data_IF_920107348383
#
_entry.id   IF_920107348383
#
_cell.length_a   1.000
_cell.length_b   1.000
_cell.length_c   1.000
_cell.angle_alpha   90.00
_cell.angle_beta   90.00
_cell.angle_gamma   90.00
#
_symmetry.space_group_name_H-M   'P 1'
#
loop_
_entity.id
_entity.type
_entity.pdbx_description
1 polymer ?
#
# COMPACT_ATOMS: atom_id res chain seq x y z
N UNK A 1 -0.38 18.12 16.69
CA UNK A 1 1.12 18.74 17.31
C UNK A 1 1.71 18.30 18.67
N UNK A 2 0.88 18.66 19.70
CA UNK A 2 1.46 18.75 20.87
C UNK A 2 1.72 17.35 21.47
N UNK A 3 0.65 16.30 20.80
CA UNK A 3 0.93 15.12 21.49
C UNK A 3 2.39 14.56 20.43
N UNK A 4 2.64 14.88 19.66
CA UNK A 4 4.12 14.70 18.68
C UNK A 4 5.35 15.24 19.23
N UNK A 5 5.34 16.51 19.51
CA UNK A 5 6.00 17.21 20.40
C UNK A 5 6.43 16.39 21.58
N UNK A 6 5.41 15.80 22.81
CA UNK A 6 5.50 15.22 23.75
C UNK A 6 6.20 13.83 23.31
N UNK A 7 5.73 13.21 22.22
CA UNK A 7 6.40 11.52 22.21
C UNK A 7 7.53 11.79 21.62
N UNK A 8 8.15 12.64 20.70
CA UNK A 8 9.46 13.37 20.60
C UNK A 8 10.51 13.30 21.80
N UNK A 9 10.12 14.21 22.61
CA UNK A 9 10.64 14.85 23.88
C UNK A 9 10.72 13.66 24.86
N UNK A 10 9.33 12.49 24.87
CA UNK A 10 10.16 11.36 25.70
C UNK A 10 10.25 10.47 24.99
N UNK A 11 10.95 10.09 23.95
CA UNK A 11 12.21 9.39 23.16
C UNK A 11 13.27 10.10 23.39
N UNK A 12 13.55 11.42 23.24
CA UNK A 12 15.13 12.08 23.48
C UNK A 12 15.59 11.89 24.39
N UNK A 13 14.53 11.85 25.51
CA UNK A 13 15.17 11.79 27.22
C UNK A 13 15.48 10.31 27.10
N UNK A 14 14.82 9.31 26.62
CA UNK A 14 15.48 7.94 26.93
C UNK A 14 16.63 7.74 26.21
N UNK A 15 16.24 8.45 24.95
CA UNK A 15 17.92 8.05 23.91
C UNK A 15 19.32 8.93 24.73
N UNK A 16 18.88 10.30 25.95
CA UNK A 16 19.90 10.97 26.44
C UNK A 16 19.83 9.95 27.69
N UNK A 17 19.09 9.16 28.44
CA UNK A 17 19.87 8.14 29.64
C UNK A 17 20.41 7.11 29.16
N UNK A 18 19.62 6.46 27.95
CA UNK A 18 20.70 5.39 27.26
C UNK A 18 21.86 5.75 26.77
N UNK A 19 22.39 6.87 26.05
CA UNK A 19 23.84 7.04 25.99
C UNK A 19 24.61 7.50 27.47
N UNK A 20 24.10 7.77 27.92
CA UNK A 20 24.35 8.60 29.55
C UNK A 20 24.68 7.05 30.42
N UNK A 21 24.18 6.27 30.44
CA UNK A 21 24.24 4.84 31.16
C UNK A 21 25.19 3.97 30.18
N UNK A 22 25.28 4.32 28.64
CA UNK A 22 26.43 3.74 27.90
C UNK A 22 27.72 4.13 28.20
N UNK A 23 28.04 5.66 28.80
CA UNK A 23 29.34 5.88 29.10
C UNK A 23 29.20 5.40 30.29
N UNK A 24 29.11 5.22 31.47
CA UNK A 24 29.22 4.59 32.61
C UNK A 24 29.14 3.15 32.71
N UNK A 25 29.60 2.58 31.33
CA UNK A 25 29.87 1.05 31.33
C UNK A 25 30.29 0.06 32.38
N UNK A 26 29.00 -0.15 32.48
CA UNK A 26 28.44 -1.74 32.91
C UNK A 26 27.53 -2.37 32.06
N UNK A 27 27.98 -3.88 31.42
CA UNK A 27 27.22 -4.48 30.51
C UNK A 27 25.72 -4.24 30.70
N UNK A 28 25.38 -4.27 32.17
CA UNK A 28 24.03 -4.35 32.95
C UNK A 28 23.51 -3.15 32.47
N UNK A 29 24.15 -1.57 32.45
CA UNK A 29 23.62 -0.36 32.07
C UNK A 29 23.48 -0.06 30.20
N UNK A 30 23.95 -1.09 29.63
CA UNK A 30 24.16 -1.55 28.25
C UNK A 30 22.61 -2.22 28.41
N UNK A 31 22.25 -3.28 28.78
CA UNK A 31 21.33 -4.43 28.59
C UNK A 31 20.31 -3.88 28.75
N UNK A 32 20.27 -3.09 30.02
CA UNK A 32 18.60 -2.40 30.87
C UNK A 32 18.40 -0.87 29.69
N UNK A 33 19.37 -0.76 29.06
CA UNK A 33 19.43 0.31 27.94
C UNK A 33 18.40 0.20 26.70
N UNK A 34 19.16 -1.06 26.33
CA UNK A 34 18.43 -2.17 25.02
C UNK A 34 16.92 -2.28 25.41
N UNK A 35 16.53 -2.96 26.47
CA UNK A 35 15.51 -3.46 27.35
C UNK A 35 14.44 -1.85 27.15
N UNK A 36 14.51 -0.43 27.73
CA UNK A 36 13.86 0.20 27.59
C UNK A 36 13.53 1.08 26.19
N UNK A 37 15.16 0.97 25.36
CA UNK A 37 14.77 1.42 23.98
C UNK A 37 13.70 0.08 23.01
N UNK A 38 13.37 -0.91 23.67
CA UNK A 38 12.37 -1.69 22.99
C UNK A 38 10.96 -1.59 23.54
N UNK A 39 11.48 -1.38 24.93
CA UNK A 39 9.68 -1.08 25.35
C UNK A 39 9.62 0.37 24.70
N UNK A 40 10.12 1.43 24.80
CA UNK A 40 9.31 2.38 24.26
C UNK A 40 9.52 2.28 22.72
N UNK A 41 10.10 1.67 22.00
CA UNK A 41 9.65 1.60 20.40
C UNK A 41 8.17 0.85 20.59
N UNK A 42 8.02 0.06 20.83
CA UNK A 42 6.59 -1.05 21.01
C UNK A 42 5.60 -0.02 21.92
N UNK A 43 5.81 0.70 23.08
CA UNK A 43 4.64 1.76 23.17
C UNK A 43 4.33 2.59 22.21
N UNK A 44 5.65 3.54 21.76
CA UNK A 44 5.61 4.24 20.15
C UNK A 44 4.82 3.52 19.28
N UNK A 45 5.28 2.31 18.40
CA UNK A 45 4.70 1.54 17.49
C UNK A 45 3.42 1.74 18.29
N UNK A 46 2.58 0.55 18.96
CA UNK A 46 1.75 0.69 19.46
C UNK A 46 0.10 1.90 19.27
N UNK A 47 0.91 3.15 20.48
CA UNK A 47 0.23 3.99 20.20
C UNK A 47 -0.08 4.92 18.64
N UNK A 48 1.13 4.73 17.84
CA UNK A 48 0.66 5.20 16.71
C UNK A 48 -0.35 4.66 15.88
N UNK A 49 0.04 3.10 15.99
CA UNK A 49 -0.99 2.30 15.37
C UNK A 49 -2.88 2.96 15.72
N UNK A 50 -3.00 2.59 16.66
CA UNK A 50 -3.83 2.82 17.67
C UNK A 50 -4.47 4.36 17.01
N UNK A 51 -3.62 5.50 16.88
CA UNK A 51 -4.06 6.45 16.10
C UNK A 51 -4.09 6.38 14.88
N UNK A 52 -3.61 5.77 14.22
CA UNK A 52 -3.87 5.18 12.67
C UNK A 52 -5.10 5.18 12.29
N UNK A 53 -5.67 3.87 13.50
CA UNK A 53 -7.13 3.42 13.10
C UNK A 53 -8.00 4.59 14.12
N UNK A 54 -7.60 5.14 14.88
CA UNK A 54 -9.07 6.51 15.64
C UNK A 54 -8.91 7.57 14.17
N UNK A 55 -7.84 7.78 13.29
CA UNK A 55 -7.96 8.46 12.61
C UNK A 55 -8.97 8.11 11.78
N UNK A 56 -8.79 6.96 11.05
CA UNK A 56 -9.91 6.27 10.49
C UNK A 56 -11.05 6.34 10.45
N UNK A 57 -11.20 5.88 11.82
CA UNK A 57 -12.58 5.36 12.15
C UNK A 57 -13.07 7.26 12.23
N UNK A 58 -12.40 7.95 12.47
CA UNK A 58 -13.26 9.65 12.42
C UNK A 58 -13.26 10.04 10.79
N UNK A 59 -12.50 9.61 10.13
CA UNK A 59 -12.74 9.32 8.31
C UNK A 59 -13.00 8.59 7.64
N UNK A 60 -14.41 8.03 8.03
CA UNK A 60 -14.44 6.86 6.79
C UNK A 60 -14.32 7.29 5.58
N UNK A 61 -13.64 6.29 4.66
CA UNK A 61 -13.70 6.58 3.26
C UNK A 61 -14.77 5.90 2.61
N UNK A 62 -16.11 6.76 2.30
CA UNK A 62 -17.50 6.14 2.12
C UNK A 62 -17.16 5.94 0.22
N UNK A 63 -16.80 4.65 0.04
CA UNK A 63 -17.43 4.65 -1.53
C UNK A 63 -18.26 4.89 -2.22
N UNK A 64 -19.84 5.22 -1.93
CA UNK A 64 -20.61 5.68 -2.49
C UNK A 64 -20.19 7.46 -2.52
N UNK A 65 -19.88 8.13 -1.83
CA UNK A 65 -19.49 9.60 -1.91
C UNK A 65 -18.33 9.94 -2.95
N UNK A 66 -16.83 8.53 -3.01
CA UNK A 66 -16.23 8.58 -4.36
C UNK A 66 -16.91 8.34 -5.36
N UNK A 67 -17.81 7.37 -5.71
CA UNK A 67 -18.92 6.95 -6.78
C UNK A 67 -19.63 7.82 -7.38
N UNK A 68 -20.21 8.81 -6.21
CA UNK A 68 -21.31 9.86 -6.70
C UNK A 68 -19.89 11.21 -6.58
N UNK A 69 -18.80 11.58 -6.40
CA UNK A 69 -18.18 12.76 -7.01
C UNK A 69 -17.62 12.25 -8.38
N UNK A 70 -17.16 10.99 -8.79
CA UNK A 70 -16.79 10.58 -9.87
C UNK A 70 -17.40 10.84 -10.79
N UNK A 71 -19.00 10.70 -11.02
CA UNK A 71 -19.50 11.58 -11.74
C UNK A 71 -19.87 13.02 -12.24
N UNK A 72 -19.49 13.96 -10.87
CA UNK A 72 -19.77 14.98 -10.97
C UNK A 72 -18.44 16.15 -11.16
N UNK A 73 -17.05 15.48 -10.74
CA UNK A 73 -15.79 16.68 -11.03
C UNK A 73 -14.33 15.62 -11.53
N UNK A 74 -14.36 15.82 -12.67
CA UNK A 74 -12.78 14.91 -13.53
C UNK A 74 -11.85 16.05 -13.18
N UNK A 75 -12.09 17.14 -12.13
CA UNK A 75 -11.12 18.15 -11.82
C UNK A 75 -10.22 17.19 -9.84
N UNK A 76 -10.89 16.47 -9.33
CA UNK A 76 -10.65 15.86 -8.24
C UNK A 76 -9.80 14.96 -8.87
N UNK A 77 -9.53 14.36 -9.25
CA UNK A 77 -8.69 13.19 -9.96
C UNK A 77 -7.40 14.03 -10.78
N UNK A 78 -7.34 15.17 -11.12
CA UNK A 78 -6.69 16.54 -11.93
C UNK A 78 -5.39 16.22 -10.94
N UNK A 79 -3.65 15.33 -11.37
CA UNK A 79 -2.98 15.36 -11.09
C UNK A 79 -3.17 13.60 -10.07
N UNK A 80 -3.61 12.70 -9.98
CA UNK A 80 -3.65 11.52 -8.91
C UNK A 80 -2.03 11.34 -9.13
N UNK A 81 -1.94 10.36 -8.23
CA UNK A 81 -0.72 9.58 -7.96
C UNK A 81 -0.94 8.40 -7.86
N UNK A 82 -1.08 7.41 -8.82
CA UNK A 82 -1.80 5.70 -8.28
C UNK A 82 -0.33 5.14 -8.35
N UNK A 83 -0.04 3.85 -7.76
CA UNK A 83 0.52 2.77 -7.43
C UNK A 83 -0.10 1.47 -7.12
N UNK A 84 0.51 1.01 -8.61
CA UNK A 84 -0.27 -0.41 -9.15
C UNK A 84 0.42 -1.77 -8.77
N UNK A 85 0.29 -2.49 -7.87
CA UNK A 85 1.26 -3.90 -7.42
C UNK A 85 0.48 -4.65 -8.47
N UNK A 86 1.36 -5.35 -9.61
CA UNK A 86 0.40 -6.34 -10.09
C UNK A 86 1.45 -7.79 -10.10
N UNK A 87 0.27 -8.36 -9.74
CA UNK A 87 0.45 -10.21 -8.72
C UNK A 87 0.56 -11.04 -10.40
N UNK A 88 1.59 -12.62 -9.91
CA UNK A 88 1.66 -13.10 -11.26
C UNK A 88 0.62 -13.94 -11.49
N UNK A 89 0.42 -13.62 -13.02
CA UNK A 89 -0.07 -14.53 -13.67
C UNK A 89 -1.23 -14.40 -13.70
N UNK A 90 -2.15 -14.92 -13.51
CA UNK A 90 -4.42 -14.59 -13.62
C UNK A 90 -4.93 -12.93 -12.80
N UNK A 91 -3.76 -13.05 -11.56
CA UNK A 91 -3.57 -11.82 -10.70
C UNK A 91 -3.33 -10.55 -11.85
N UNK A 92 -2.35 -10.52 -12.29
CA UNK A 92 -2.20 -9.10 -13.60
C UNK A 92 -3.06 -9.22 -14.30
N UNK A 93 -4.25 -10.08 -14.70
CA UNK A 93 -4.91 -10.02 -15.68
C UNK A 93 -6.13 -9.39 -15.21
N UNK A 94 -6.68 -9.80 -13.80
CA UNK A 94 -7.42 -9.21 -12.94
C UNK A 94 -7.60 -8.00 -12.57
N UNK A 95 -6.61 -7.81 -12.60
CA UNK A 95 -5.94 -6.09 -12.00
C UNK A 95 -5.76 -5.19 -13.01
N UNK A 96 -5.65 -5.26 -13.92
CA UNK A 96 -5.59 -4.28 -15.13
C UNK A 96 -6.79 -4.30 -15.50
N UNK A 97 -7.85 -5.40 -16.30
CA UNK A 97 -9.26 -5.69 -16.38
C UNK A 97 -10.01 -4.55 -15.32
N UNK A 98 -9.75 -4.39 -14.15
CA UNK A 98 -10.07 -4.07 -13.00
C UNK A 98 -9.54 -2.51 -13.31
N UNK A 99 -9.09 -2.15 -13.62
CA UNK A 99 -8.72 -0.97 -14.07
C UNK A 99 -9.40 -0.07 -15.30
N UNK A 100 -9.57 -1.10 -16.21
CA UNK A 100 -9.95 -0.71 -17.84
C UNK A 100 -11.78 -0.45 -17.13
N UNK A 101 -12.16 -0.81 -16.19
CA UNK A 101 -13.35 -0.92 -16.24
C UNK A 101 -13.80 -0.17 -15.31
N UNK A 102 -13.43 -0.06 -14.19
CA UNK A 102 -13.39 0.65 -12.67
C UNK A 102 -12.76 1.93 -12.19
N UNK A 103 -11.96 2.18 -12.84
CA UNK A 103 -11.05 3.47 -13.14
C UNK A 103 -11.11 4.50 -13.94
N UNK A 104 -11.42 5.38 -14.03
CA UNK A 104 -11.74 6.61 -14.95
C UNK A 104 -9.92 7.21 -15.47
N UNK A 105 -9.93 7.04 -16.60
CA UNK A 105 -8.42 7.59 -17.38
C UNK A 105 -8.80 9.35 -17.48
N UNK A 106 -7.66 9.63 -16.60
CA UNK A 106 -7.44 10.81 -16.35
C UNK A 106 -6.36 11.76 -17.31
N UNK A 107 -6.26 12.84 -17.90
CA UNK A 107 -5.16 13.33 -18.59
C UNK A 107 -3.76 13.62 -18.16
N UNK A 108 -4.04 14.02 -16.47
CA UNK A 108 -3.27 14.72 -15.72
C UNK A 108 -2.96 13.31 -14.71
N UNK A 109 -3.46 12.36 -14.48
CA UNK A 109 -3.02 11.34 -13.99
C UNK A 109 -1.55 10.41 -14.14
N UNK A 110 -0.99 10.17 -12.99
CA UNK A 110 0.41 8.98 -13.22
C UNK A 110 -0.03 8.35 -12.42
N UNK A 111 0.44 6.89 -13.34
CA UNK A 111 0.32 5.30 -12.76
C UNK A 111 1.53 4.74 -12.46
N UNK A 112 1.79 4.13 -11.50
CA UNK A 112 3.24 3.63 -11.14
C UNK A 112 2.82 2.08 -11.56
N UNK A 113 3.59 1.24 -11.93
CA UNK A 113 3.38 -0.36 -11.85
C UNK A 113 4.81 -1.39 -11.34
N UNK A 114 4.33 -1.31 -9.76
CA UNK A 114 5.17 -2.89 -9.68
C UNK A 114 4.85 -4.03 -10.11
N UNK A 115 5.77 -4.49 -10.26
CA UNK A 115 6.19 -6.04 -11.06
C UNK A 115 6.69 -6.77 -10.23
N UNK A 116 6.67 -7.98 -9.74
CA UNK A 116 7.80 -8.75 -9.34
C UNK A 116 8.35 -9.63 -10.14
N UNK A 117 9.49 -9.39 -9.69
CA UNK A 117 10.85 -10.57 -10.23
C UNK A 117 10.63 -11.60 -10.55
N UNK A 118 10.95 -11.46 -12.20
CA UNK A 118 10.71 -13.53 -13.05
C UNK A 118 9.09 -13.50 -13.44
N UNK A 119 8.75 -12.37 -13.64
CA UNK A 119 7.20 -12.03 -14.19
C UNK A 119 7.33 -11.53 -15.47
N UNK A 120 7.65 -11.91 -17.02
CA UNK A 120 8.08 -11.48 -18.10
C UNK A 120 6.67 -11.27 -18.75
N UNK A 121 5.56 -12.31 -18.19
CA UNK A 121 4.04 -12.65 -18.76
C UNK A 121 3.31 -10.91 -18.25
N UNK A 122 3.25 -10.49 -17.21
CA UNK A 122 2.93 -9.81 -16.48
C UNK A 122 3.59 -7.84 -17.10
N UNK A 123 4.68 -7.95 -17.59
CA UNK A 123 5.10 -6.74 -18.66
C UNK A 123 4.21 -6.41 -19.93
N UNK A 124 4.33 -7.80 -20.38
CA UNK A 124 3.74 -7.99 -22.06
C UNK A 124 2.51 -7.62 -21.87
N UNK A 125 1.61 -8.16 -20.45
CA UNK A 125 0.18 -8.15 -20.70
C UNK A 125 -0.15 -6.59 -20.08
N UNK A 126 1.01 -5.64 -19.40
CA UNK A 126 0.78 -4.27 -18.66
C UNK A 126 1.18 -3.44 -20.50
N UNK A 127 1.93 -3.74 -21.17
CA UNK A 127 2.49 -3.02 -22.53
C UNK A 127 1.43 -2.85 -23.90
N UNK A 128 0.51 -4.22 -23.88
CA UNK A 128 -0.59 -4.13 -24.40
C UNK A 128 -1.99 -3.15 -24.01
N UNK A 129 -1.91 -3.73 -22.45
CA UNK A 129 -2.40 -2.82 -21.77
C UNK A 129 -2.71 -1.13 -22.27
N UNK A 130 -1.53 -0.71 -21.97
CA UNK A 130 -1.10 0.93 -22.32
C UNK A 130 -1.42 0.81 -23.57
N UNK A 131 -1.05 0.56 -24.42
CA UNK A 131 -1.01 0.74 -25.86
C UNK A 131 -2.71 0.31 -26.08
N UNK A 132 -3.57 -0.27 -25.72
CA UNK A 132 -5.22 -0.21 -26.24
C UNK A 132 -5.27 0.77 -25.24
N UNK A 133 -5.15 1.47 -24.23
CA UNK A 133 -5.45 2.88 -23.57
C UNK A 133 -5.29 4.21 -24.34
N UNK A 134 -4.27 3.75 -24.91
CA UNK A 134 -3.14 4.74 -25.79
C UNK A 134 -4.58 4.99 -27.38
N UNK A 135 -4.87 3.80 -27.75
CA UNK A 135 -5.87 4.02 -29.10
C UNK A 135 -7.09 3.99 -28.56
N UNK A 136 -7.91 3.76 -27.71
CA UNK A 136 -8.95 4.45 -27.23
C UNK A 136 -9.09 5.66 -26.89
N UNK A 137 -8.40 6.54 -26.05
CA UNK A 137 -8.58 7.68 -25.32
C UNK A 137 -7.67 8.84 -26.64
N UNK A 138 -6.43 8.10 -27.20
CA UNK A 138 -5.67 9.41 -27.39
C UNK A 138 -4.27 9.50 -26.71
N UNK A 139 -3.27 9.38 -27.38
CA UNK A 139 -1.88 10.48 -26.47
C UNK A 139 -2.16 11.21 -25.66
N UNK A 140 -2.96 12.55 -25.70
CA UNK A 140 -2.96 13.62 -24.71
C UNK A 140 -4.03 13.29 -24.03
N UNK A 141 -4.77 11.95 -23.85
CA UNK A 141 -5.67 11.74 -22.41
C UNK A 141 -5.72 10.72 -21.72
N UNK A 142 -4.51 10.22 -21.87
CA UNK A 142 -4.03 8.64 -20.94
C UNK A 142 -3.08 9.00 -19.88
N UNK A 143 -2.57 10.01 -19.93
CA UNK A 143 -1.61 10.60 -18.91
C UNK A 143 -0.77 9.52 -18.96
N UNK A 144 0.22 9.83 -17.42
CA UNK A 144 1.83 9.36 -17.57
C UNK A 144 1.77 8.16 -17.02
N UNK A 145 2.74 7.18 -17.53
CA UNK A 145 2.96 5.99 -16.42
C UNK A 145 4.87 5.70 -16.51
N UNK A 146 4.75 4.86 -15.38
CA UNK A 146 6.29 3.90 -15.16
C UNK A 146 6.19 3.06 -14.78
N UNK A 147 7.42 1.89 -15.09
CA UNK A 147 6.73 0.21 -14.38
C UNK A 147 8.88 0.33 -13.77
N UNK A 148 8.41 -0.32 -12.33
CA UNK A 148 9.49 -0.81 -11.54
C UNK A 148 9.92 -2.18 -10.89
N UNK A 149 10.26 -3.23 -11.30
CA UNK A 149 10.72 -4.49 -11.33
C UNK A 149 11.37 -4.47 -9.79
N UNK A 150 10.36 -5.46 -9.22
CA UNK A 150 10.84 -5.56 -7.67
C UNK A 150 10.99 -6.67 -7.06
N UNK A 151 11.82 -7.56 -6.44
CA UNK A 151 11.85 -8.49 -6.18
C UNK A 151 10.64 -9.24 -5.66
N UNK A 152 10.17 -10.34 -6.06
CA UNK A 152 8.99 -11.03 -5.36
C UNK A 152 9.43 -11.49 -3.94
N UNK A 153 8.26 -11.49 -2.96
CA UNK A 153 8.46 -11.41 -1.73
C UNK A 153 8.76 -12.99 -1.21
N UNK A 154 8.41 -13.54 -2.19
CA UNK A 154 7.93 -15.37 -1.67
C UNK A 154 7.98 -16.07 -3.11
N UNK A 155 9.18 -16.84 -3.47
CA UNK A 155 8.86 -17.49 -4.52
C UNK A 155 8.02 -19.01 -4.40
N UNK A 156 7.56 -19.22 -5.83
CA UNK A 156 6.46 -20.54 -5.42
C UNK A 156 7.17 -21.90 -5.12
N UNK A 157 7.17 -22.72 -4.22
CA UNK A 157 7.73 -23.83 -3.41
C UNK A 157 9.06 -23.11 -2.91
N UNK A 158 9.20 -21.98 -2.53
CA UNK A 158 10.01 -21.52 -1.29
C UNK A 158 9.45 -21.96 0.42
N UNK A 159 10.22 -22.28 0.73
CA UNK A 159 10.87 -23.07 2.27
C UNK A 159 10.31 -21.37 3.33
N UNK A 160 9.58 -21.93 4.00
CA UNK A 160 9.03 -20.66 4.97
C UNK A 160 10.60 -20.44 5.52
N UNK A 161 11.52 -20.86 5.91
CA UNK A 161 12.49 -20.42 6.47
C UNK A 161 13.32 -19.59 5.36
N UNK A 162 13.21 -19.60 4.67
CA UNK A 162 13.60 -18.61 3.59
C UNK A 162 12.93 -17.55 3.32
N UNK A 163 11.52 -17.39 3.05
CA UNK A 163 10.85 -16.59 3.15
C UNK A 163 11.36 -15.15 3.94
N UNK A 164 11.55 -14.90 4.89
CA UNK A 164 12.07 -13.99 5.44
C UNK A 164 12.93 -13.17 4.97
N UNK A 165 13.96 -13.74 3.90
CA UNK A 165 14.94 -13.18 3.66
C UNK A 165 14.48 -12.79 2.21
N UNK A 166 13.94 -13.15 1.46
CA UNK A 166 13.42 -12.98 0.50
C UNK A 166 12.38 -11.47 0.51
N UNK A 167 11.38 -11.74 1.45
CA UNK A 167 10.82 -10.74 2.12
C UNK A 167 11.81 -9.24 2.39
N UNK A 168 12.77 -9.37 2.96
CA UNK A 168 13.27 -8.45 3.52
C UNK A 168 14.35 -7.64 2.04
N UNK A 169 14.38 -8.54 1.22
CA UNK A 169 15.02 -7.91 -0.35
C UNK A 169 13.80 -7.05 -0.80
N UNK A 170 12.79 -7.61 -1.13
CA UNK A 170 11.63 -6.93 -1.59
C UNK A 170 11.28 -5.50 -0.85
N UNK A 171 11.42 -5.29 1.14
CA UNK A 171 11.30 -4.65 1.40
C UNK A 171 12.34 -2.95 0.67
N UNK A 172 13.91 -3.33 0.91
CA UNK A 172 14.67 -3.12 1.05
C UNK A 172 14.69 -2.15 -0.75
N UNK A 173 13.91 -2.98 -1.87
CA UNK A 173 13.92 -2.02 -3.22
C UNK A 173 12.47 -1.25 -2.92
N UNK A 174 11.36 -1.71 -2.66
CA UNK A 174 10.44 -1.09 -2.39
C UNK A 174 10.08 0.17 -1.78
N UNK A 175 10.88 -0.05 -0.81
CA UNK A 175 11.18 1.50 0.38
C UNK A 175 11.95 2.69 -0.47
N UNK A 176 12.62 2.80 -1.57
CA UNK A 176 13.09 3.88 -2.14
C UNK A 176 12.07 4.15 -2.79
N UNK A 177 11.32 3.27 -4.03
CA UNK A 177 10.54 3.42 -4.70
C UNK A 177 8.93 4.21 -4.46
N UNK A 178 8.85 3.78 -3.24
CA UNK A 178 7.76 4.33 -2.68
C UNK A 178 8.01 6.13 -2.10
N UNK A 179 9.21 6.27 -1.74
CA UNK A 179 10.07 7.43 -1.52
C UNK A 179 10.22 8.46 -2.58
N UNK A 180 10.14 7.78 -3.55
CA UNK A 180 10.65 8.26 -5.10
C UNK A 180 9.55 9.09 -6.26
N UNK A 181 9.63 10.76 -6.14
CA UNK A 181 8.64 10.79 -7.17
C UNK A 181 9.02 10.84 -8.66
N UNK A 182 8.23 10.50 -9.20
CA UNK A 182 7.87 10.47 -10.74
C UNK A 182 8.20 11.95 -11.32
N UNK A 183 7.45 13.13 -10.65
CA UNK A 183 6.99 14.67 -10.85
C UNK A 183 8.18 15.21 -10.38
N UNK A 184 8.81 16.22 -11.54
CA UNK A 184 9.72 17.11 -11.23
C UNK A 184 8.99 18.31 -10.72
N UNK A 185 9.28 18.95 -9.54
CA UNK A 185 8.92 20.31 -9.14
C UNK A 185 8.19 20.97 -8.02
N UNK A 186 7.40 21.52 -7.47
CA UNK A 186 6.88 22.03 -6.32
C UNK A 186 6.02 21.23 -5.60
N UNK A 187 5.48 20.50 -6.32
CA UNK A 187 4.12 20.02 -6.29
C UNK A 187 4.33 18.61 -4.73
N UNK A 188 4.60 19.05 -3.43
CA UNK A 188 5.06 18.69 -2.45
C UNK A 188 4.29 17.38 -2.21
N UNK A 189 2.65 17.75 -2.46
CA UNK A 189 1.32 15.84 -2.57
C UNK A 189 1.90 15.28 -3.26
N UNK A 190 2.44 15.83 -4.33
CA UNK A 190 2.55 14.55 -5.54
C UNK A 190 4.09 13.77 -5.22
N UNK A 191 4.46 13.83 -4.68
CA UNK A 191 5.65 13.39 -4.01
C UNK A 191 5.61 11.58 -3.63
N UNK A 192 4.06 11.66 -2.84
CA UNK A 192 4.08 10.43 -2.82
C UNK A 192 3.03 9.66 -3.59
N UNK A 193 2.56 8.37 -3.49
CA UNK A 193 1.09 7.42 -4.03
C UNK A 193 0.18 8.22 -3.63
N UNK A 194 -0.94 8.87 -4.29
CA UNK A 194 -1.95 9.14 -3.57
C UNK A 194 -2.84 7.70 -3.02
N UNK A 195 -2.73 6.76 -3.85
CA UNK A 195 -3.36 5.49 -3.86
C UNK A 195 -2.51 4.32 -3.80
N UNK A 196 -2.82 3.20 -3.25
CA UNK A 196 -1.70 2.09 -3.54
C UNK A 196 -2.69 0.64 -3.48
N UNK A 197 -2.91 0.47 -5.08
CA UNK A 197 -3.70 -0.96 -5.26
C UNK A 197 -3.16 -2.36 -5.48
N UNK A 198 -3.73 -2.86 -4.87
CA UNK A 198 -3.33 -4.45 -5.00
C UNK A 198 -4.52 -5.94 -5.03
N UNK A 199 -4.05 -6.42 -5.51
CA UNK A 199 -4.93 -7.94 -5.82
C UNK A 199 -4.23 -8.55 -5.59
N UNK A 200 -2.38 -8.41 -5.69
CA UNK A 200 -1.77 -9.56 -5.37
C UNK A 200 -1.34 -10.25 -3.90
N UNK A 201 -0.68 -11.46 -4.19
CA UNK A 201 -0.33 -12.04 -2.62
C UNK A 201 0.78 -11.32 -2.17
N UNK A 202 1.74 -11.95 -1.79
CA UNK A 202 2.90 -11.55 -0.73
C UNK A 202 3.90 -10.48 -1.06
N UNK A 203 3.83 -10.02 -2.23
CA UNK A 203 4.50 -8.81 -2.62
C UNK A 203 3.53 -7.32 -2.08
N UNK A 204 2.28 -7.92 -2.73
CA UNK A 204 1.19 -6.27 -2.62
C UNK A 204 1.28 -6.20 -0.68
N UNK A 205 1.37 -7.35 0.16
CA UNK A 205 1.65 -7.27 1.22
C UNK A 205 2.54 -6.18 1.26
N UNK A 206 3.68 -6.92 1.35
CA UNK A 206 4.98 -6.03 1.62
C UNK A 206 4.90 -4.39 1.48
N UNK A 207 4.05 -4.37 0.16
CA UNK A 207 4.34 -2.77 -0.46
C UNK A 207 2.98 -2.17 0.66
N UNK A 208 2.02 -2.56 0.57
CA UNK A 208 1.24 -2.61 2.10
C UNK A 208 1.85 -2.11 3.45
N UNK A 209 2.86 -2.66 3.88
CA UNK A 209 3.39 -2.99 5.14
C UNK A 209 4.53 -2.00 4.71
N UNK A 210 5.19 -1.75 4.10
CA UNK A 210 5.88 -0.44 4.26
C UNK A 210 5.50 0.43 3.54
N UNK A 211 4.35 1.20 3.09
CA UNK A 211 3.63 2.04 2.99
C UNK A 211 2.77 2.36 4.64
N UNK A 212 2.64 1.44 5.35
CA UNK A 212 2.28 1.88 6.73
C UNK A 212 3.37 1.99 7.65
N UNK A 213 4.46 1.63 7.59
CA UNK A 213 5.50 1.86 8.74
C UNK A 213 5.94 2.96 8.40
N UNK A 214 5.90 3.64 7.25
CA UNK A 214 6.47 5.11 6.71
C UNK A 214 5.58 5.94 7.08
N UNK A 215 4.15 5.66 7.44
CA UNK A 215 3.14 6.36 8.02
C UNK A 215 3.36 6.38 9.80
N UNK A 216 3.39 5.22 10.11
CA UNK A 216 3.68 5.23 11.45
C UNK A 216 5.08 5.81 12.15
N UNK A 217 5.77 5.86 11.04
CA UNK A 217 7.39 6.52 11.55
C UNK A 217 7.19 8.00 11.30
N UNK A 218 6.06 8.91 10.57
CA UNK A 218 5.84 10.08 10.60
C UNK A 218 6.68 10.43 9.14
N UNK A 219 7.26 9.45 8.21
CA UNK A 219 7.69 10.19 7.12
C UNK A 219 6.81 10.22 5.92
N UNK A 220 5.61 9.74 6.25
CA UNK A 220 4.50 10.43 5.26
C UNK A 220 3.52 10.87 5.80
N UNK A 221 2.71 11.21 5.45
CA UNK A 221 1.49 12.31 5.60
C UNK A 221 0.60 10.92 6.22
N UNK A 222 0.14 10.89 6.73
CA UNK A 222 -1.84 9.78 7.34
C UNK A 222 -2.36 9.84 5.78
N UNK A 223 -2.88 10.74 4.92
CA UNK A 223 -3.53 11.07 3.76
C UNK A 223 -2.74 10.42 2.74
N UNK A 224 -1.84 10.24 2.59
CA UNK A 224 -0.95 9.92 1.64
C UNK A 224 -0.93 7.99 1.17
N UNK A 225 -0.79 7.90 0.50
CA UNK A 225 -0.65 6.10 0.60
C UNK A 225 -1.27 5.60 1.25
N UNK A 226 -2.60 5.20 0.41
CA UNK A 226 -3.63 4.69 0.80
C UNK A 226 -3.99 3.65 0.77
N UNK A 227 -3.85 2.29 1.05
CA UNK A 227 -4.02 1.03 0.56
C UNK A 227 -5.64 0.46 0.70
N UNK A 228 -5.54 0.09 -0.99
CA UNK A 228 -6.92 -0.77 -1.34
C UNK A 228 -6.06 -1.89 -1.87
N UNK A 229 -6.58 -2.84 -0.88
CA UNK A 229 -6.77 -4.15 -1.23
C UNK A 229 -7.79 -4.92 -1.66
N UNK A 230 -8.17 -5.53 -2.74
CA UNK A 230 -8.81 -6.27 -3.74
C UNK A 230 -9.07 -7.87 -3.47
N UNK A 231 -9.66 -8.24 -2.59
CA UNK A 231 -9.30 -9.60 -2.65
C UNK A 231 -10.56 -9.80 -4.01
N UNK A 232 -9.91 -11.15 -5.12
CA UNK A 232 -10.53 -11.19 -6.32
C UNK A 232 -12.24 -12.55 -5.93
N UNK A 233 -12.42 -12.63 -7.18
CA UNK A 233 -13.36 -13.64 -7.66
C UNK A 233 -12.75 -15.47 -7.36
N UNK A 234 -11.11 -15.39 -7.94
CA UNK A 234 -10.53 -16.76 -7.61
C UNK A 234 -10.69 -17.36 -5.33
N UNK A 235 -10.85 -16.69 -5.09
CA UNK A 235 -11.38 -16.90 -3.84
C UNK A 235 -12.67 -16.61 -3.58
N UNK A 236 -13.96 -18.05 -3.15
CA UNK A 236 -15.11 -17.91 -3.50
C UNK A 236 -15.85 -18.28 -2.27
N UNK A 237 -14.72 -18.89 -1.17
CA UNK A 237 -15.15 -20.11 0.22
C UNK A 237 -14.48 -19.17 1.72
N UNK A 238 -13.45 -18.44 1.41
CA UNK A 238 -12.80 -17.62 2.53
C UNK A 238 -11.68 -16.88 2.08
N UNK A 239 -11.19 -16.08 2.51
CA UNK A 239 -9.76 -14.67 2.27
C UNK A 239 -8.84 -15.61 1.89
N UNK A 240 -8.13 -15.19 1.01
CA UNK A 240 -6.78 -15.22 1.22
C UNK A 240 -5.93 -15.34 2.30
N UNK A 241 -4.92 -15.69 2.53
CA UNK A 241 -3.52 -15.50 3.36
C UNK A 241 -3.35 -13.95 3.08
N UNK A 242 -3.29 -13.75 2.40
CA UNK A 242 -3.08 -12.03 2.23
C UNK A 242 -4.25 -10.92 2.31
N UNK A 243 -5.09 -11.75 2.09
CA UNK A 243 -6.52 -10.72 2.62
C UNK A 243 -6.89 -10.94 4.13
N UNK A 244 -6.30 -12.47 4.81
CA UNK A 244 -6.97 -12.41 5.98
C UNK A 244 -5.23 -11.81 6.88
N UNK A 245 -4.29 -11.60 6.44
CA UNK A 245 -3.12 -10.42 6.80
C UNK A 245 -3.71 -8.84 6.69
N UNK A 246 -4.02 -8.86 6.04
CA UNK A 246 -4.52 -6.86 5.55
C UNK A 246 -6.01 -7.13 6.84
N UNK A 247 -7.01 -7.98 6.59
CA UNK A 247 -7.66 -7.54 7.71
C UNK A 247 -7.66 -8.07 8.82
N UNK A 248 -6.59 -8.83 9.47
CA UNK A 248 -6.22 -9.05 11.25
C UNK A 248 -4.98 -7.82 11.40
N UNK A 249 -4.13 -7.33 10.59
CA UNK A 249 -3.80 -6.45 10.71
C UNK A 249 -4.00 -5.01 10.50
N UNK A 250 -4.89 -4.64 10.01
CA UNK A 250 -5.41 -3.33 9.58
C UNK A 250 -4.89 -2.51 9.05
N UNK A 251 -3.89 -3.20 8.17
CA UNK A 251 -2.72 -2.02 7.20
C UNK A 251 -3.31 -1.51 6.24
N UNK A 252 -4.40 -1.91 5.82
CA UNK A 252 -5.01 -1.66 4.53
C UNK A 252 -5.75 -0.51 4.97
N UNK A 253 -5.68 0.54 4.06
CA UNK A 253 -7.26 1.35 4.57
C UNK A 253 -8.14 1.18 3.81
N UNK A 254 -8.10 0.24 3.14
CA UNK A 254 -9.46 -0.24 2.44
C UNK A 254 -9.34 -1.54 2.06
N UNK A 255 -10.31 -2.66 2.71
CA UNK A 255 -10.22 -3.88 2.03
C UNK A 255 -12.28 -4.30 1.52
N UNK A 256 -11.80 -4.37 0.19
CA UNK A 256 -12.80 -4.70 -0.42
C UNK A 256 -12.66 -6.46 -1.24
N UNK A 257 -14.22 -7.19 -0.92
CA UNK A 257 -13.95 -8.32 -1.26
C UNK A 257 -15.07 -8.28 -2.42
N UNK A 258 -14.87 -9.18 -3.56
CA UNK A 258 -15.64 -9.40 -4.48
C UNK A 258 -16.67 -10.39 -4.16
N UNK A 259 -16.49 -11.55 -3.60
CA UNK A 259 -17.67 -12.26 -3.40
C UNK A 259 -18.60 -11.88 -2.52
N UNK A 260 -19.39 -11.93 -2.50
CA UNK A 260 -20.46 -11.49 -1.46
C UNK A 260 -20.49 -12.54 -0.03
N UNK A 261 -20.51 -13.51 0.08
CA UNK A 261 -20.53 -14.57 0.62
C UNK A 261 -18.72 -14.47 1.70
N UNK A 262 -18.25 -13.90 1.26
CA UNK A 262 -17.00 -14.15 1.74
C UNK A 262 -17.15 -12.73 2.28
N UNK A 263 -17.69 -10.96 1.53
CA UNK A 263 -17.71 -10.23 2.14
C UNK A 263 -18.21 -10.19 3.76
N UNK A 264 -19.56 -10.58 3.40
CA UNK A 264 -20.04 -10.73 5.00
C UNK A 264 -19.82 -11.59 6.09
N UNK A 265 -19.22 -12.68 5.36
CA UNK A 265 -18.79 -13.57 6.68
C UNK A 265 -17.37 -12.89 7.59
N UNK A 266 -16.37 -11.88 6.47
CA UNK A 266 -15.61 -11.37 7.32
C UNK A 266 -16.16 -9.95 7.88
N UNK A 267 -17.03 -9.27 7.74
CA UNK A 267 -17.61 -7.80 7.76
C UNK A 267 -17.41 -6.86 6.63
N UNK A 268 -16.48 -7.43 5.68
CA UNK A 268 -15.65 -6.53 5.08
C UNK A 268 -16.78 -6.01 3.31
N UNK A 269 -16.18 -4.83 3.04
CA UNK A 269 -17.04 -4.24 1.96
C UNK A 269 -17.06 -5.21 0.47
N UNK A 270 -18.09 -5.47 0.22
CA UNK A 270 -18.62 -6.26 -1.13
C UNK A 270 -18.44 -5.19 -2.15
N UNK A 271 -17.29 -5.39 -3.18
CA UNK A 271 -17.01 -4.28 -4.27
C UNK A 271 -17.87 -5.16 -5.54
N UNK A 272 -18.73 -6.30 -6.07
CA UNK A 272 -18.93 -6.34 -6.40
C UNK A 272 -18.40 -7.33 -7.23
N UNK A 273 -18.88 -7.44 -8.87
CA UNK A 273 -18.17 -7.67 -10.18
C UNK A 273 -17.16 -6.74 -10.61
N UNK A 274 -16.05 -6.32 -10.66
CA UNK A 274 -15.38 -5.53 -11.51
C UNK A 274 -14.64 -5.32 -12.50
N UNK A 275 -14.18 -6.83 -12.91
CA UNK A 275 -13.85 -7.11 -14.09
C UNK A 275 -14.36 -8.05 -15.19
N UNK A 276 -16.07 -7.83 -15.05
CA UNK A 276 -16.95 -8.06 -16.14
C UNK A 276 -17.54 -7.02 -16.15
N UNK A 277 -17.70 -6.41 -17.63
CA UNK A 277 -18.64 -5.26 -17.85
C UNK A 277 -19.99 -5.89 -17.64
N UNK A 278 -21.02 -5.41 -16.70
CA UNK A 278 -22.29 -6.20 -16.96
C UNK A 278 -23.03 -5.07 -18.09
N UNK A 279 -23.25 -6.16 -18.88
CA UNK A 279 -24.60 -6.30 -19.90
C UNK A 279 -25.68 -5.33 -19.37
N UNK A 280 -25.81 -4.17 -19.81
CA UNK A 280 -27.13 -3.27 -19.37
C UNK A 280 -27.58 -3.33 -20.47
#
# INVERSE_FOLDING_TARGET
MAAASTLIGIASAFCALGLGLILKSSWRALLLTLVLGVISSGVFLTARHLQIQQSRLKRPIHLADIAVKKSTSPSLLKGAYFLIVLGSGGHTKEMLAMMEISFPNVPDMHRRYLISSGDSMSLIHLDAFEDELRTIHGEGQVGTFDKHIVARARKIHQSLLTTPFTALMSVAQIFPLLLSSPFKGPRNRQQFPDIILTNGPATGFIVGLVAYLLKTLYIVPEDAMQVIYIESWARIQTLSLTGKLFHYTGIADILLVQHEKVAKAYGVTNAGCMVVRKKT
#
